data_IF_837161749864
#
_entry.id   IF_837161749864
#
_cell.length_a   1.000
_cell.length_b   1.000
_cell.length_c   1.000
_cell.angle_alpha   90.00
_cell.angle_beta   90.00
_cell.angle_gamma   90.00
#
_symmetry.space_group_name_H-M   'P 1'
#
loop_
_entity.id
_entity.type
_entity.pdbx_description
1 polymer ?
#
# COMPACT_ATOMS: atom_id res chain seq x y z
N UNK A 1 4.21 17.86 -1.43
CA UNK A 1 4.15 16.38 -0.38
C UNK A 1 2.39 15.91 -0.23
N UNK A 2 1.31 17.34 -0.37
CA UNK A 2 -0.04 16.92 -0.09
C UNK A 2 -0.79 16.20 -1.09
N UNK A 3 0.05 15.67 -2.51
CA UNK A 3 -0.92 14.55 -3.40
C UNK A 3 -0.61 13.57 -2.85
N UNK A 4 0.94 12.95 -2.48
CA UNK A 4 1.18 11.54 -1.65
C UNK A 4 0.33 11.20 -0.53
N UNK A 5 -0.34 12.42 0.48
CA UNK A 5 -1.07 12.67 1.63
C UNK A 5 -3.04 12.17 1.20
N UNK A 6 -2.82 12.52 0.06
CA UNK A 6 -4.96 13.09 -0.05
C UNK A 6 -4.99 12.39 -1.28
N UNK A 7 -4.53 11.06 -2.02
CA UNK A 7 -5.07 10.87 -2.78
C UNK A 7 -6.34 9.45 -2.57
N UNK A 8 -6.92 9.19 -3.70
CA UNK A 8 -8.29 8.88 -3.58
C UNK A 8 -7.78 6.91 -4.12
N UNK A 9 -6.28 7.06 -4.75
CA UNK A 9 -5.63 5.84 -5.04
C UNK A 9 -4.29 5.97 -4.48
N UNK A 10 -3.65 4.53 -4.24
CA UNK A 10 -2.01 4.66 -3.86
C UNK A 10 -1.17 5.41 -5.09
N UNK A 11 -0.19 6.64 -4.74
CA UNK A 11 0.39 7.39 -5.83
C UNK A 11 1.50 6.06 -6.61
N UNK A 12 1.23 6.43 -8.10
CA UNK A 12 2.30 5.73 -8.73
C UNK A 12 3.39 7.19 -9.02
N UNK A 13 4.62 7.08 -8.64
CA UNK A 13 5.61 7.78 -8.53
C UNK A 13 6.67 7.42 -9.87
N UNK A 14 6.82 7.87 -10.91
CA UNK A 14 7.95 8.80 -11.58
C UNK A 14 8.72 9.45 -11.45
N UNK A 15 10.29 9.18 -11.21
CA UNK A 15 11.14 9.17 -10.38
C UNK A 15 12.55 8.84 -11.32
N UNK A 16 12.73 10.04 -12.29
CA UNK A 16 13.87 9.43 -12.88
C UNK A 16 15.19 9.20 -12.51
N UNK A 17 15.25 10.77 -11.23
CA UNK A 17 16.68 11.05 -10.38
C UNK A 17 16.30 10.17 -9.31
N UNK A 18 15.49 9.00 -9.24
CA UNK A 18 15.35 8.57 -7.69
C UNK A 18 15.38 9.74 -6.09
N UNK A 19 15.31 10.51 -6.50
CA UNK A 19 15.12 11.52 -5.12
C UNK A 19 13.77 11.48 -4.29
N UNK A 20 12.60 11.09 -4.61
CA UNK A 20 11.27 10.90 -4.38
C UNK A 20 11.68 9.68 -3.58
N UNK A 21 11.87 8.72 -4.30
CA UNK A 21 12.01 7.16 -4.09
C UNK A 21 13.00 7.22 -2.51
N UNK A 22 13.77 7.76 -2.76
CA UNK A 22 15.04 8.30 -1.50
C UNK A 22 14.43 8.76 -0.14
N UNK A 23 14.17 9.95 -0.74
CA UNK A 23 13.25 11.19 0.22
C UNK A 23 12.28 10.02 1.61
N UNK A 24 11.71 9.33 0.65
CA UNK A 24 10.41 8.35 0.90
C UNK A 24 10.77 7.31 2.22
N UNK A 25 12.08 6.87 1.42
CA UNK A 25 13.07 5.86 2.34
C UNK A 25 13.33 5.88 3.16
N UNK A 26 13.83 7.33 3.38
CA UNK A 26 13.87 8.38 4.75
C UNK A 26 13.31 8.64 5.58
N UNK A 27 12.12 9.35 5.09
CA UNK A 27 10.95 9.27 6.05
C UNK A 27 10.25 8.16 6.73
N UNK A 28 10.17 7.60 5.79
CA UNK A 28 8.81 5.97 6.69
C UNK A 28 10.07 4.95 6.94
N UNK A 29 11.21 4.83 7.15
CA UNK A 29 11.75 3.75 7.71
C UNK A 29 11.93 3.95 9.31
N UNK A 30 12.03 5.06 9.82
CA UNK A 30 11.36 5.25 10.97
C UNK A 30 10.09 4.14 11.61
N UNK A 31 9.05 3.96 10.54
CA UNK A 31 7.64 3.92 10.69
C UNK A 31 7.94 2.49 10.48
N UNK A 32 8.81 1.68 9.89
CA UNK A 32 9.08 0.13 9.54
C UNK A 32 8.60 -0.24 8.31
N UNK A 33 8.70 1.01 7.33
CA UNK A 33 8.62 1.14 5.78
C UNK A 33 8.99 -0.70 5.30
N UNK A 34 7.87 -0.70 4.69
CA UNK A 34 8.40 -2.17 3.82
C UNK A 34 8.74 -2.03 2.40
N UNK A 35 10.27 -2.03 1.86
CA UNK A 35 10.54 -2.35 0.36
C UNK A 35 10.00 -3.54 -0.36
N UNK A 36 9.86 -3.59 -1.56
CA UNK A 36 9.04 -4.64 -1.56
C UNK A 36 9.34 -4.23 -3.39
N UNK A 37 9.82 -5.35 -4.28
CA UNK A 37 9.95 -5.80 -5.76
C UNK A 37 8.71 -6.82 -6.13
N UNK A 38 7.72 -5.62 -7.35
CA UNK A 38 6.68 -7.05 -7.62
C UNK A 38 7.28 -8.06 -8.37
N UNK A 39 8.69 -7.98 -8.94
CA UNK A 39 9.31 -9.38 -9.22
C UNK A 39 9.70 -10.41 -8.03
N UNK A 40 9.74 -10.14 -6.77
CA UNK A 40 10.33 -11.23 -5.67
C UNK A 40 9.19 -12.12 -5.50
N UNK A 41 9.71 -13.45 -5.37
CA UNK A 41 8.45 -14.22 -5.02
C UNK A 41 7.81 -13.90 -3.86
N UNK A 42 8.19 -13.16 -2.84
CA UNK A 42 7.43 -12.95 -1.80
C UNK A 42 6.47 -11.47 -1.41
N UNK A 43 6.51 -11.41 -2.57
CA UNK A 43 5.91 -9.74 -2.83
C UNK A 43 4.33 -9.52 -2.39
N UNK A 44 3.49 -10.47 -2.75
CA UNK A 44 2.19 -10.44 -2.20
C UNK A 44 2.08 -10.68 -0.56
N UNK A 45 3.18 -11.69 -0.47
CA UNK A 45 3.24 -11.84 1.56
C UNK A 45 3.33 -10.67 1.96
N UNK A 46 4.78 -10.01 1.11
CA UNK A 46 4.79 -8.38 1.93
C UNK A 46 3.86 -7.26 1.76
N UNK A 47 3.10 -7.53 1.04
CA UNK A 47 1.96 -6.83 0.81
C UNK A 47 0.64 -7.26 1.86
N UNK A 48 0.63 -8.19 2.17
CA UNK A 48 -0.41 -8.70 3.08
C UNK A 48 -0.02 -8.30 4.12
N UNK A 49 1.27 -8.46 4.65
CA UNK A 49 1.66 -8.35 6.28
C UNK A 49 1.79 -6.95 6.37
N UNK A 50 2.11 -6.14 5.60
CA UNK A 50 2.23 -4.48 5.27
C UNK A 50 0.60 -3.52 5.72
N UNK A 51 -0.02 -4.69 5.29
CA UNK A 51 -2.20 -4.19 5.37
C UNK A 51 -2.05 -4.87 6.81
N UNK A 52 -2.03 -5.72 7.03
CA UNK A 52 -2.20 -6.31 8.44
C UNK A 52 -1.42 -5.90 9.86
N UNK A 53 -0.37 -5.32 9.50
CA UNK A 53 0.07 -4.53 10.57
C UNK A 53 0.56 -3.16 10.24
N UNK A 54 -0.49 -2.33 9.35
CA UNK A 54 -0.63 -0.88 9.18
C UNK A 54 1.11 -0.61 9.04
N UNK A 55 1.80 -1.45 7.89
CA UNK A 55 3.06 -0.68 8.03
C UNK A 55 3.03 0.11 6.72
N UNK A 56 3.85 1.22 6.40
CA UNK A 56 4.52 1.75 4.97
C UNK A 56 4.67 0.72 4.13
N UNK A 57 4.42 0.59 3.28
CA UNK A 57 4.51 0.05 1.93
C UNK A 57 5.48 0.93 0.49
N UNK A 58 6.38 0.51 0.52
CA UNK A 58 7.22 1.24 -1.01
C UNK A 58 6.99 -0.10 -2.21
N UNK A 59 5.91 -0.32 -3.03
CA UNK A 59 6.60 -1.01 -4.24
C UNK A 59 7.91 -0.30 -5.40
N UNK A 60 8.68 -0.90 -5.75
CA UNK A 60 9.40 -0.66 -6.44
C UNK A 60 9.85 -1.48 -7.71
N UNK A 61 10.27 -0.70 -8.95
CA UNK A 61 10.04 -0.94 -9.94
C UNK A 61 9.28 -1.96 -10.39
N UNK A 62 7.99 -1.16 -10.20
CA UNK A 62 6.90 -1.67 -10.79
C UNK A 62 6.42 -1.54 -12.12
N UNK A 63 5.93 -2.91 -12.99
CA UNK A 63 5.97 -2.98 -14.06
C UNK A 63 5.00 -2.32 -14.47
N UNK A 64 4.65 -2.91 -16.17
CA UNK A 64 3.56 -2.53 -16.82
C UNK A 64 2.05 -2.65 -16.22
N UNK A 65 2.15 -3.97 -16.22
CA UNK A 65 1.00 -4.35 -15.76
C UNK A 65 0.99 -4.92 -13.98
N UNK A 66 -0.22 -5.33 -13.42
CA UNK A 66 -0.14 -5.80 -12.10
C UNK A 66 -1.08 -6.96 -12.37
N UNK A 67 -0.88 -8.52 -11.47
CA UNK A 67 -1.68 -9.77 -11.39
C UNK A 67 -3.03 -9.13 -11.24
N UNK A 68 -4.06 -9.88 -11.46
CA UNK A 68 -5.56 -9.45 -11.18
C UNK A 68 -5.67 -9.48 -9.34
N UNK A 69 -5.21 -10.67 -8.90
CA UNK A 69 -5.02 -10.50 -7.51
C UNK A 69 -4.85 -9.36 -6.70
N UNK A 70 -4.25 -8.36 -7.37
CA UNK A 70 -3.80 -6.56 -6.76
C UNK A 70 -5.11 -5.73 -7.51
N UNK A 71 -5.59 -6.36 -7.99
CA UNK A 71 -6.68 -5.08 -8.69
C UNK A 71 -7.49 -4.57 -7.14
N UNK A 72 -7.73 -5.29 -5.78
CA UNK A 72 -8.43 -4.84 -5.17
C UNK A 72 -7.55 -3.62 -3.97
N UNK A 73 -6.37 -4.41 -4.15
CA UNK A 73 -5.61 -3.50 -3.83
C UNK A 73 -5.16 -2.21 -4.17
N UNK A 74 -4.43 -1.73 -5.62
CA UNK A 74 -4.75 -1.17 -6.61
C UNK A 74 -6.18 0.07 -6.47
N UNK A 75 -7.21 -0.41 -6.50
CA UNK A 75 -8.42 0.16 -6.43
C UNK A 75 -9.24 0.61 -5.19
N UNK A 76 -7.88 0.77 -3.95
CA UNK A 76 -7.98 0.78 -2.56
C UNK A 76 -9.96 0.08 -1.91
N UNK A 77 -10.04 -1.17 -2.71
CA UNK A 77 -11.88 -1.60 -2.28
C UNK A 77 -11.48 -2.60 -0.93
N UNK A 78 -12.00 -1.58 -0.55
CA UNK A 78 -12.24 -1.73 1.31
C UNK A 78 -13.53 -1.93 1.25
N UNK A 79 -13.68 -2.79 2.12
CA UNK A 79 -14.88 -3.77 2.46
C UNK A 79 -15.05 -4.05 4.32
N UNK A 80 -16.51 -2.77 4.75
CA UNK A 80 -16.21 -2.76 5.94
C UNK A 80 -17.03 -3.39 6.96
N UNK A 81 -16.36 -4.22 7.86
CA UNK A 81 -17.12 -5.51 8.68
C UNK A 81 -17.19 -5.10 9.92
N UNK A 82 -18.42 -4.52 10.08
CA UNK A 82 -18.25 -3.83 11.70
C UNK A 82 -17.36 -2.48 11.57
N UNK A 83 -16.48 -3.16 12.88
CA UNK A 83 -15.47 -1.71 12.90
C UNK A 83 -14.35 -1.81 12.38
N UNK A 84 -14.47 -3.19 11.82
CA UNK A 84 -12.79 -3.57 11.01
C UNK A 84 -13.35 -3.19 9.30
N UNK A 85 -12.09 -2.97 8.86
CA UNK A 85 -11.83 -2.44 7.47
C UNK A 85 -11.23 -3.98 6.94
N UNK A 86 -11.57 -4.88 5.70
CA UNK A 86 -11.16 -5.90 5.29
C UNK A 86 -10.63 -5.23 3.98
N UNK A 87 -9.87 -6.12 3.17
CA UNK A 87 -9.51 -6.06 1.88
C UNK A 87 -9.26 -7.48 1.58
N UNK A 88 -10.00 -7.95 0.03
CA UNK A 88 -9.22 -9.37 -0.66
C UNK A 88 -8.48 -9.14 -1.29
N UNK A 89 -7.16 -9.88 -1.03
CA UNK A 89 -6.06 -10.45 -1.82
C UNK A 89 -6.20 -11.84 -2.61
N UNK A 90 -6.73 -11.76 -4.00
CA UNK A 90 -6.73 -13.28 -4.27
C UNK A 90 -8.23 -13.99 -3.60
N UNK A 91 -7.64 -14.93 -2.83
CA UNK A 91 -9.05 -15.81 -2.35
C UNK A 91 -8.57 -15.23 -0.73
N UNK A 92 -8.01 -14.49 -0.27
CA UNK A 92 -7.96 -14.38 1.29
C UNK A 92 -8.68 -13.06 1.23
N UNK A 93 -9.45 -13.06 2.20
CA UNK A 93 -9.63 -11.71 3.27
C UNK A 93 -8.57 -11.10 3.95
N UNK A 94 -8.25 -10.16 3.86
CA UNK A 94 -7.53 -9.37 5.08
C UNK A 94 -7.88 -8.52 5.80
N UNK A 95 -7.47 -8.61 7.31
CA UNK A 95 -8.37 -7.53 8.31
C UNK A 95 -7.07 -6.17 8.54
N UNK A 96 -7.57 -4.92 7.65
CA UNK A 96 -6.18 -4.27 7.45
C UNK A 96 -6.39 -3.24 8.79
N UNK A 97 -5.38 -3.28 9.35
CA UNK A 97 -4.80 -2.06 10.60
C UNK A 97 -4.54 -0.86 9.89
N UNK A 98 -5.29 -0.07 10.26
CA UNK A 98 -4.89 1.56 9.31
C UNK A 98 -5.80 1.84 10.38
N UNK A 99 -4.70 3.36 10.49
CA UNK A 99 -5.52 4.80 11.53
C UNK A 99 -6.65 4.86 10.24
N UNK A 100 -7.78 5.14 11.01
CA UNK A 100 -8.74 5.44 10.13
C UNK A 100 -8.57 7.61 10.09
N UNK A 101 -8.28 7.62 8.53
CA UNK A 101 -8.27 9.33 8.03
C UNK A 101 -9.79 9.83 8.79
N UNK A 102 -10.27 10.46 9.32
CA UNK A 102 -11.04 10.90 10.66
C UNK A 102 -12.06 11.34 9.88
N UNK A 103 -11.57 12.25 8.75
CA UNK A 103 -12.60 12.97 7.48
C UNK A 103 -13.03 12.16 6.22
N UNK A 104 -12.61 11.07 5.45
CA UNK A 104 -13.08 9.71 4.45
C UNK A 104 -12.96 8.88 5.09
N UNK A 105 -12.84 8.30 6.49
CA UNK A 105 -13.10 6.97 6.65
C UNK A 105 -12.52 6.09 6.13
N UNK A 106 -11.50 6.27 5.32
CA UNK A 106 -10.85 5.42 4.55
C UNK A 106 -9.71 5.09 5.51
N UNK A 107 -8.55 3.63 5.32
CA UNK A 107 -7.27 3.38 5.31
C UNK A 107 -6.19 4.72 5.14
N UNK A 108 -5.82 5.20 5.68
CA UNK A 108 -4.26 5.98 5.37
C UNK A 108 -3.03 4.94 5.50
#
# INVERSE_FOLDING_TARGET
>A
AAIITKCSRWPLIIDPQLQGVTWIRKRESVNGLISVQQSNAAYLSSVQRAMEEGLPLLLEKVGESFDAVMEPVLARATIRKGRKIVMKLGDKEIDMLSLKDEESGMPV
#
